data_IF_142780517208
#
_entry.id   IF_142780517208
#
_cell.length_a   1.000
_cell.length_b   1.000
_cell.length_c   1.000
_cell.angle_alpha   90.00
_cell.angle_beta   90.00
_cell.angle_gamma   90.00
#
_symmetry.space_group_name_H-M   'P 1'
#
loop_
_entity.id
_entity.type
_entity.pdbx_description
1 polymer ?
#
# COMPACT_ATOMS: atom_id res chain seq x y z
N UNK A 1 -21.34 10.45 -0.41
CA UNK A 1 -21.80 10.36 -1.97
C UNK A 1 -20.92 10.86 -2.46
N UNK A 2 -20.37 12.24 -2.36
CA UNK A 2 -19.71 13.02 -2.85
C UNK A 2 -18.21 12.37 -2.59
N UNK A 3 -17.39 12.09 -2.19
CA UNK A 3 -16.24 11.49 -1.95
C UNK A 3 -16.40 10.22 -2.80
N UNK A 4 -17.14 9.16 -2.49
CA UNK A 4 -17.26 8.12 -3.90
C UNK A 4 -17.50 8.50 -5.54
N UNK A 5 -18.20 9.43 -5.51
CA UNK A 5 -18.15 10.19 -6.88
C UNK A 5 -16.62 10.56 -7.09
N UNK A 6 -16.14 11.63 -6.55
CA UNK A 6 -14.60 12.02 -6.44
C UNK A 6 -13.81 10.63 -6.82
N UNK A 7 -14.00 9.73 -5.78
CA UNK A 7 -12.97 8.48 -6.13
C UNK A 7 -13.19 7.53 -7.51
N UNK A 8 -14.59 7.60 -7.89
CA UNK A 8 -14.72 7.09 -9.32
C UNK A 8 -14.55 7.79 -10.25
N UNK A 9 -14.13 9.23 -10.40
CA UNK A 9 -13.79 10.17 -11.67
C UNK A 9 -12.20 9.87 -11.49
N UNK A 10 -11.73 9.83 -10.32
CA UNK A 10 -10.44 9.50 -10.18
C UNK A 10 -10.09 7.91 -10.95
N UNK A 11 -10.62 7.17 -10.78
CA UNK A 11 -11.00 5.64 -11.44
C UNK A 11 -10.78 5.79 -12.93
N UNK A 12 -11.45 6.59 -13.04
CA UNK A 12 -12.07 7.23 -14.60
C UNK A 12 -11.20 8.12 -15.32
N UNK A 13 -9.89 8.09 -14.43
CA UNK A 13 -8.79 8.91 -15.32
C UNK A 13 -9.39 10.30 -15.13
N UNK A 14 -10.17 11.29 -15.15
CA UNK A 14 -10.73 12.52 -15.30
C UNK A 14 -9.95 13.14 -14.53
N UNK A 15 -9.56 14.58 -15.20
CA UNK A 15 -8.44 15.69 -14.62
C UNK A 15 -9.56 16.15 -13.89
N UNK A 16 -9.05 17.36 -13.23
CA UNK A 16 -9.51 18.41 -12.07
C UNK A 16 -10.31 17.39 -10.93
N UNK A 17 -9.58 15.99 -10.74
CA UNK A 17 -9.66 15.63 -9.29
C UNK A 17 -8.83 15.78 -8.36
N UNK A 18 -8.86 16.73 -7.28
CA UNK A 18 -8.45 16.62 -6.37
C UNK A 18 -8.63 16.35 -4.55
N UNK A 19 -7.77 15.93 -4.34
CA UNK A 19 -8.58 15.22 -2.76
C UNK A 19 -7.52 15.78 -1.66
N UNK A 20 -8.07 16.03 -0.33
CA UNK A 20 -7.00 16.26 0.37
C UNK A 20 -7.11 15.68 2.05
N UNK A 21 -6.07 15.49 2.41
CA UNK A 21 -5.75 14.48 3.97
C UNK A 21 -5.31 15.31 4.78
N UNK A 22 -5.62 16.11 5.93
CA UNK A 22 -4.88 16.65 6.80
C UNK A 22 -4.59 15.32 7.81
N UNK A 23 -3.08 15.05 8.14
CA UNK A 23 -2.48 13.91 8.88
C UNK A 23 -2.56 14.39 10.15
N UNK A 24 -2.91 14.68 11.01
CA UNK A 24 -2.38 14.78 12.33
C UNK A 24 -1.80 14.04 13.35
N UNK A 25 -0.67 14.41 14.25
CA UNK A 25 -0.22 13.82 14.92
C UNK A 25 -0.80 12.64 16.13
N UNK A 26 -2.05 11.53 15.11
CA UNK A 26 -2.69 10.66 16.10
C UNK A 26 -2.80 9.67 15.30
N UNK A 27 -1.72 8.59 14.94
CA UNK A 27 -1.67 7.40 13.89
C UNK A 27 -1.65 6.16 14.54
N UNK A 28 -2.44 5.31 14.48
CA UNK A 28 -2.58 4.22 15.23
C UNK A 28 -1.45 3.32 15.78
N UNK A 29 -0.22 3.94 14.86
CA UNK A 29 0.62 3.03 14.79
C UNK A 29 1.54 3.73 15.88
N UNK A 30 1.48 4.93 16.30
CA UNK A 30 2.26 5.49 17.77
C UNK A 30 1.30 4.17 19.01
N UNK A 31 0.59 3.40 18.91
CA UNK A 31 -0.06 2.96 19.95
C UNK A 31 0.33 1.27 20.16
N UNK A 32 1.05 0.77 19.14
CA UNK A 32 1.60 -0.27 19.36
C UNK A 32 3.01 -0.79 18.61
N UNK A 33 3.41 -1.27 20.08
CA UNK A 33 4.84 -1.74 19.62
C UNK A 33 4.89 -2.94 19.57
N UNK A 34 5.58 -3.38 17.95
CA UNK A 34 5.79 -4.53 17.20
C UNK A 34 6.60 -5.79 18.56
N UNK A 35 7.76 -5.24 18.74
CA UNK A 35 8.67 -5.73 19.69
C UNK A 35 8.06 -6.48 20.71
N UNK A 36 6.84 -6.00 21.57
CA UNK A 36 6.45 -6.46 22.70
C UNK A 36 5.94 -7.88 22.59
N UNK A 37 5.05 -8.21 21.23
CA UNK A 37 4.52 -8.81 20.81
C UNK A 37 5.27 -10.42 20.56
N UNK A 38 5.04 -11.63 21.49
CA UNK A 38 5.63 -12.86 21.02
C UNK A 38 5.18 -13.70 19.44
N UNK A 39 3.70 -13.82 19.42
CA UNK A 39 2.62 -13.35 18.39
C UNK A 39 2.61 -15.08 18.56
N UNK A 40 2.58 -15.74 19.56
CA UNK A 40 1.96 -17.06 20.25
C UNK A 40 0.68 -17.01 20.49
N UNK A 41 0.08 -18.23 20.31
CA UNK A 41 -1.19 -18.34 20.83
C UNK A 41 -2.18 -17.35 22.20
N UNK A 42 -1.24 -17.54 22.77
CA UNK A 42 -1.73 -16.71 23.68
C UNK A 42 -1.71 -15.24 24.06
N UNK A 43 -1.01 -15.01 22.72
CA UNK A 43 -0.16 -13.68 22.52
C UNK A 43 -1.25 -12.75 21.67
N UNK A 44 -1.48 -13.15 20.92
CA UNK A 44 -2.57 -12.99 19.48
C UNK A 44 -3.52 -11.83 19.75
N UNK A 45 -4.37 -12.49 21.19
CA UNK A 45 -5.28 -11.68 21.39
C UNK A 45 -5.06 -10.29 22.02
N UNK A 46 -4.39 -10.52 22.59
CA UNK A 46 -3.67 -9.29 23.32
C UNK A 46 -3.31 -8.42 22.27
N UNK A 47 -2.66 -8.98 21.63
CA UNK A 47 -2.29 -7.93 20.19
C UNK A 47 -3.25 -7.37 19.37
N UNK A 48 -4.14 -8.11 18.84
CA UNK A 48 -5.78 -7.80 18.52
C UNK A 48 -6.70 -6.72 19.27
N UNK A 49 -6.42 -6.71 20.90
CA UNK A 49 -7.04 -6.11 21.93
C UNK A 49 -6.59 -4.65 21.46
N UNK A 50 -5.23 -5.02 22.02
CA UNK A 50 -4.33 -3.16 21.71
C UNK A 50 -4.38 -2.78 20.30
N UNK A 51 -4.62 -3.44 19.40
CA UNK A 51 -4.25 -2.94 17.92
C UNK A 51 -5.99 -2.15 17.70
N UNK A 52 -7.10 -2.92 18.32
CA UNK A 52 -8.53 -2.23 17.99
C UNK A 52 -8.77 -0.95 18.94
N UNK A 53 -7.68 -0.97 19.91
CA UNK A 53 -7.65 0.13 20.94
C UNK A 53 -7.36 1.41 20.00
N UNK A 54 -6.06 1.11 19.33
CA UNK A 54 -5.23 2.05 19.20
C UNK A 54 -6.19 2.94 17.67
N UNK A 55 -6.85 2.06 17.05
CA UNK A 55 -7.73 2.37 15.86
C UNK A 55 -9.36 3.55 16.35
N UNK A 56 -9.96 3.04 17.57
CA UNK A 56 -10.63 3.67 18.38
C UNK A 56 -10.24 4.82 18.80
N UNK A 57 -8.92 4.94 19.44
CA UNK A 57 -8.24 6.25 19.90
C UNK A 57 -8.46 7.33 18.87
N UNK A 58 -7.55 6.71 17.61
CA UNK A 58 -7.07 7.35 16.10
C UNK A 58 -8.69 7.84 15.82
N UNK A 59 -9.81 6.85 15.63
CA UNK A 59 -11.02 7.50 15.32
C UNK A 59 -11.60 8.65 15.83
N UNK A 60 -11.70 8.05 17.28
CA UNK A 60 -12.18 9.63 18.04
C UNK A 60 -11.54 10.70 17.69
N UNK A 61 -10.41 10.57 17.89
CA UNK A 61 -9.37 11.79 18.38
C UNK A 61 -9.60 13.01 16.41
N UNK A 62 -10.04 11.61 15.93
CA UNK A 62 -10.04 12.79 14.20
C UNK A 62 -11.49 12.86 13.69
N UNK A 63 -12.19 12.62 14.53
CA UNK A 63 -13.84 12.13 14.26
C UNK A 63 -14.50 13.85 13.78
N UNK A 64 -14.09 14.77 14.30
CA UNK A 64 -14.18 15.96 13.60
C UNK A 64 -13.13 16.58 12.26
N UNK A 65 -12.76 16.15 11.78
CA UNK A 65 -12.15 16.40 10.57
C UNK A 65 -12.55 15.85 9.18
N UNK A 66 -13.16 16.83 8.98
CA UNK A 66 -14.35 16.48 7.51
C UNK A 66 -13.37 16.39 6.63
N UNK A 67 -12.22 16.07 6.17
CA UNK A 67 -11.09 15.69 5.34
C UNK A 67 -11.62 14.99 4.30
N UNK A 68 -10.79 14.28 2.94
CA UNK A 68 -11.26 13.15 2.42
C UNK A 68 -10.49 11.54 2.96
N UNK A 69 -9.77 12.16 4.63
CA UNK A 69 -9.43 10.18 4.72
C UNK A 69 -10.59 9.35 4.85
N UNK A 70 -10.28 8.27 4.38
CA UNK A 70 -11.18 7.25 5.50
C UNK A 70 -10.57 6.13 6.24
N UNK A 71 -10.85 6.03 7.05
CA UNK A 71 -10.41 5.37 8.65
C UNK A 71 -10.22 3.77 7.76
N UNK A 72 -9.69 3.11 8.50
CA UNK A 72 -9.56 1.84 7.34
C UNK A 72 -9.24 0.95 8.33
N UNK A 73 -9.25 -0.68 9.10
CA UNK A 73 -8.45 -1.38 9.78
C UNK A 73 -7.50 -2.02 9.11
N UNK A 74 -6.93 -2.73 9.30
CA UNK A 74 -5.57 -3.49 9.14
C UNK A 74 -4.65 -4.40 10.11
N UNK A 75 -4.01 -5.53 9.40
CA UNK A 75 -3.61 -6.34 10.38
C UNK A 75 -2.10 -5.41 9.96
N UNK A 76 -0.96 -5.11 11.36
CA UNK A 76 -0.12 -4.38 11.37
C UNK A 76 0.77 -5.85 11.74
N UNK A 77 1.24 -6.35 11.02
CA UNK A 77 2.94 -6.82 11.38
C UNK A 77 4.27 -5.95 10.96
N UNK A 78 3.76 -5.46 10.62
CA UNK A 78 5.27 -4.55 9.89
C UNK A 78 5.27 -5.19 8.23
N UNK A 79 6.33 -4.74 7.61
CA UNK A 79 6.64 -5.41 6.31
C UNK A 79 6.90 -6.65 6.23
N UNK A 80 7.64 -7.46 7.35
CA UNK A 80 8.02 -9.31 7.07
C UNK A 80 7.46 -9.89 6.89
N UNK A 81 6.32 -9.39 7.40
CA UNK A 81 5.07 -10.83 6.78
C UNK A 81 4.83 -11.37 5.75
N UNK A 82 4.91 -10.11 4.33
CA UNK A 82 4.75 -10.15 3.16
C UNK A 82 5.44 -12.08 2.79
N UNK A 83 6.90 -11.24 2.59
CA UNK A 83 7.24 -12.69 2.22
C UNK A 83 7.56 -14.02 2.83
N UNK A 84 7.47 -14.19 4.36
CA UNK A 84 7.06 -14.84 5.39
C UNK A 84 5.23 -15.56 5.11
N UNK A 85 4.20 -14.84 4.39
CA UNK A 85 3.45 -15.52 4.23
C UNK A 85 3.82 -16.73 3.04
N UNK A 86 5.21 -16.55 2.39
CA UNK A 86 5.41 -17.58 1.45
C UNK A 86 6.28 -18.40 2.27
N UNK A 87 7.71 -17.95 2.87
CA UNK A 87 8.24 -18.61 3.54
C UNK A 87 9.11 -18.00 4.67
N UNK A 88 9.67 -18.77 5.78
CA UNK A 88 10.61 -17.81 6.74
C UNK A 88 9.94 -17.68 7.54
N UNK A 89 10.91 -16.54 8.43
CA UNK A 89 10.11 -15.95 9.75
C UNK A 89 10.65 -14.19 9.60
N UNK A 90 9.78 -14.09 10.87
CA UNK A 90 9.77 -12.71 10.76
C UNK A 90 10.12 -11.96 12.10
N UNK A 91 11.01 -10.92 12.11
CA UNK A 91 11.88 -10.30 13.03
C UNK A 91 11.15 -8.99 12.91
N UNK A 92 11.00 -8.59 14.44
CA UNK A 92 9.77 -7.32 14.51
C UNK A 92 10.95 -6.43 15.65
N UNK A 93 10.51 -5.25 14.98
CA UNK A 93 11.21 -3.86 16.07
C UNK A 93 10.01 -2.90 16.55
N UNK A 94 10.23 -2.33 17.26
CA UNK A 94 9.10 -1.18 17.69
C UNK A 94 8.23 -1.01 16.81
N UNK A 95 8.34 -0.36 15.44
CA UNK A 95 7.72 0.02 14.49
C UNK A 95 7.65 -0.41 13.21
N UNK A 96 8.31 -1.68 12.53
CA UNK A 96 7.68 -2.32 12.02
C UNK A 96 8.42 -3.80 11.94
N UNK A 97 8.70 -4.81 11.14
CA UNK A 97 9.07 -6.18 10.85
C UNK A 97 10.07 -6.27 9.85
N UNK A 98 10.83 -7.46 9.83
CA UNK A 98 11.09 -7.51 8.45
C UNK A 98 11.82 -9.40 8.07
N UNK A 99 11.67 -9.67 7.10
CA UNK A 99 11.98 -11.23 6.51
C UNK A 99 13.41 -10.86 6.48
N UNK A 100 14.12 -12.37 6.57
CA UNK A 100 15.45 -12.53 5.74
C UNK A 100 15.30 -13.75 4.40
N UNK A 101 16.56 -13.59 3.24
CA UNK A 101 15.84 -13.96 2.00
C UNK A 101 16.28 -15.63 2.58
N UNK A 102 15.69 -16.31 1.79
CA UNK A 102 15.41 -17.49 2.14
C UNK A 102 15.85 -18.73 0.82
N UNK A 103 15.73 -17.95 -0.48
CA UNK A 103 16.18 -18.44 -1.78
C UNK A 103 17.50 -18.38 -1.50
N UNK A 104 18.54 -19.40 -1.28
CA UNK A 104 20.09 -19.53 -2.00
C UNK A 104 20.35 -19.65 -3.61
N UNK A 105 19.16 -20.32 -4.16
CA UNK A 105 19.00 -20.33 -5.92
C UNK A 105 17.94 -19.64 -6.30
N UNK A 106 17.58 -19.23 -7.47
CA UNK A 106 16.47 -19.23 -8.26
C UNK A 106 15.55 -20.28 -8.32
N UNK A 107 15.63 -21.40 -8.35
CA UNK A 107 15.06 -22.67 -8.46
C UNK A 107 14.42 -23.20 -7.21
N UNK A 108 14.52 -22.24 -6.36
CA UNK A 108 14.88 -23.20 -4.95
C UNK A 108 12.74 -22.43 -4.37
N UNK A 109 12.69 -21.59 -4.88
CA UNK A 109 10.86 -21.76 -4.65
C UNK A 109 10.29 -23.11 -5.29
N UNK A 110 10.73 -23.75 -5.89
CA UNK A 110 9.82 -25.47 -6.45
C UNK A 110 9.80 -25.84 -5.17
N UNK A 111 10.77 -25.76 -4.24
CA UNK A 111 10.84 -26.85 -2.95
C UNK A 111 10.01 -26.12 -1.78
N UNK A 112 9.52 -25.17 -1.75
CA UNK A 112 8.55 -24.95 -1.02
C UNK A 112 7.29 -25.25 -0.51
N UNK A 113 6.79 -25.33 0.53
CA UNK A 113 5.46 -25.72 1.02
C UNK A 113 4.34 -24.87 0.22
N UNK A 114 2.95 -25.63 -0.04
CA UNK A 114 2.21 -24.96 -0.96
C UNK A 114 2.07 -23.37 -0.06
N UNK A 115 1.50 -22.68 -1.32
CA UNK A 115 0.97 -21.46 -0.88
C UNK A 115 0.08 -21.39 0.07
N UNK A 116 -0.09 -20.41 1.18
CA UNK A 116 -1.17 -20.20 2.09
C UNK A 116 -0.81 -21.25 3.56
N UNK A 117 0.34 -22.31 3.37
CA UNK A 117 0.27 -23.22 4.37
C UNK A 117 1.25 -22.70 5.62
N UNK A 118 2.09 -21.33 5.81
CA UNK A 118 2.78 -20.84 6.44
C UNK A 118 2.09 -20.33 7.94
N UNK A 119 3.36 -20.45 8.48
CA UNK A 119 3.09 -20.06 10.11
C UNK A 119 2.29 -18.04 10.36
N UNK A 120 3.14 -17.65 9.54
CA UNK A 120 2.61 -16.61 9.55
C UNK A 120 1.47 -16.01 8.38
N UNK A 121 1.53 -16.94 7.57
CA UNK A 121 0.10 -16.61 6.85
C UNK A 121 -0.96 -17.12 7.75
N UNK A 122 -0.75 -18.21 8.43
CA UNK A 122 -2.01 -18.66 9.16
C UNK A 122 -2.43 -18.09 10.54
N UNK A 123 -1.08 -17.15 11.14
CA UNK A 123 -1.20 -16.15 11.93
C UNK A 123 -1.68 -15.10 11.70
N UNK A 124 -1.56 -14.55 10.92
CA UNK A 124 -2.29 -12.89 9.71
C UNK A 124 -3.77 -13.73 9.79
N UNK A 125 -4.43 -14.36 9.02
CA UNK A 125 -5.32 -15.09 8.78
C UNK A 125 -6.27 -14.97 10.70
N UNK A 126 -5.95 -15.95 11.25
CA UNK A 126 -6.80 -15.53 12.18
C UNK A 126 -6.69 -14.33 12.95
N UNK A 127 -5.62 -13.16 12.95
CA UNK A 127 -5.67 -12.09 13.64
C UNK A 127 -7.24 -11.71 12.47
N UNK A 128 -6.70 -11.30 11.70
CA UNK A 128 -7.54 -10.54 10.52
C UNK A 128 -9.21 -11.13 10.86
N UNK A 129 -9.19 -12.44 11.03
CA UNK A 129 -10.67 -12.93 11.30
C UNK A 129 -10.99 -12.59 12.87
N UNK A 130 -10.26 -12.20 13.87
CA UNK A 130 -10.69 -11.96 15.11
C UNK A 130 -10.85 -10.12 15.51
N UNK A 131 -10.42 -9.58 14.46
CA UNK A 131 -10.95 -7.88 14.20
C UNK A 131 -11.51 -7.93 13.64
N UNK A 132 -12.32 -8.42 12.31
CA UNK A 132 -13.48 -8.87 11.66
C UNK A 132 -14.38 -8.68 12.51
N UNK A 133 -14.66 -10.01 13.20
CA UNK A 133 -15.51 -10.50 14.19
C UNK A 133 -15.82 -9.19 14.93
N UNK A 134 -14.70 -8.54 16.14
CA UNK A 134 -14.74 -7.39 16.72
C UNK A 134 -15.84 -6.53 16.39
N UNK A 135 -15.54 -6.25 15.36
CA UNK A 135 -15.78 -4.94 14.21
C UNK A 135 -17.24 -5.57 13.22
N UNK A 136 -18.02 -6.87 13.57
CA UNK A 136 -18.74 -6.95 12.56
C UNK A 136 -19.87 -5.86 12.25
N UNK A 137 -20.05 -5.29 13.84
CA UNK A 137 -21.24 -4.17 13.39
C UNK A 137 -20.93 -2.71 12.63
N UNK A 138 -20.04 -2.46 12.34
CA UNK A 138 -19.63 -1.01 11.27
C UNK A 138 -18.93 -1.48 10.30
N UNK A 139 -19.20 -0.64 9.36
CA UNK A 139 -18.58 -0.40 7.55
C UNK A 139 -17.22 0.11 7.70
N UNK A 140 -16.81 0.21 8.48
CA UNK A 140 -15.41 0.75 8.37
C UNK A 140 -14.89 -0.30 7.82
N UNK A 141 -13.91 0.59 6.66
CA UNK A 141 -13.52 -0.89 5.42
C UNK A 141 -12.21 -1.45 5.98
N UNK A 142 -11.81 -2.36 5.29
CA UNK A 142 -10.60 -3.72 5.67
C UNK A 142 -9.64 -2.76 4.50
N UNK A 143 -7.80 -2.94 4.98
CA UNK A 143 -7.00 -2.63 3.87
C UNK A 143 -6.21 -3.43 3.82
N UNK A 144 -5.13 -3.61 2.84
CA UNK A 144 -4.30 -4.37 2.83
C UNK A 144 -3.61 -4.41 1.76
N UNK A 145 -1.85 -3.85 2.05
CA UNK A 145 -0.93 -4.00 1.06
C UNK A 145 -0.40 -5.14 0.88
N UNK A 146 0.28 -5.06 -0.46
CA UNK A 146 1.11 -6.39 -0.70
C UNK A 146 2.13 -6.10 -1.69
N UNK A 147 3.07 -6.64 -1.55
CA UNK A 147 4.84 -7.05 -1.95
C UNK A 147 4.22 -6.88 -3.62
N UNK A 148 4.66 -6.17 -4.60
CA UNK A 148 4.43 -6.88 -5.76
C UNK A 148 5.32 -7.54 -5.86
N UNK A 149 5.18 -8.59 -7.16
CA UNK A 149 6.03 -9.65 -7.83
C UNK A 149 7.31 -9.34 -7.38
N UNK A 150 8.18 -8.13 -8.00
CA UNK A 150 9.36 -8.17 -7.61
C UNK A 150 9.81 -7.78 -6.24
N UNK A 151 9.37 -7.20 -5.42
CA UNK A 151 9.74 -6.46 -4.31
C UNK A 151 9.51 -8.18 -3.59
N UNK A 152 8.31 -9.07 -3.82
CA UNK A 152 8.42 -10.49 -2.96
C UNK A 152 9.34 -11.70 -3.53
N UNK A 153 10.00 -11.64 -4.80
CA UNK A 153 10.90 -12.15 -5.44
C UNK A 153 12.25 -11.48 -4.77
N UNK A 154 12.75 -10.39 -4.77
CA UNK A 154 13.58 -9.66 -3.89
C UNK A 154 13.79 -9.61 -2.37
N UNK A 155 12.62 -9.98 -1.42
CA UNK A 155 12.48 -10.26 -0.36
C UNK A 155 12.97 -12.01 0.20
N UNK A 156 12.51 -12.35 -1.25
CA UNK A 156 13.18 -14.10 -1.20
C UNK A 156 14.19 -14.08 -1.27
N UNK A 157 14.82 -13.82 -2.60
CA UNK A 157 16.14 -13.85 -2.66
C UNK A 157 17.24 -13.03 -2.68
N UNK A 158 17.27 -11.96 -1.60
CA UNK A 158 17.60 -11.11 -1.59
C UNK A 158 18.52 -10.31 -2.35
N UNK A 159 19.85 -9.81 -2.44
CA UNK A 159 20.76 -8.71 -3.59
C UNK A 159 20.88 -9.60 -4.39
N UNK A 160 21.38 -10.81 -4.58
CA UNK A 160 21.55 -11.73 -5.55
C UNK A 160 20.85 -11.48 -7.03
N UNK A 161 19.37 -11.45 -6.53
CA UNK A 161 18.12 -10.75 -7.43
C UNK A 161 18.56 -9.71 -8.60
N UNK A 162 19.67 -8.81 -8.38
CA UNK A 162 20.32 -7.70 -9.31
C UNK A 162 21.26 -8.33 -10.14
N UNK A 163 22.16 -9.48 -9.86
CA UNK A 163 23.05 -10.19 -10.79
C UNK A 163 22.11 -11.34 -11.69
N UNK A 164 20.77 -12.09 -11.34
CA UNK A 164 20.02 -12.77 -12.06
C UNK A 164 19.26 -12.30 -13.34
N UNK A 165 19.23 -11.15 -13.52
CA UNK A 165 18.86 -10.27 -14.32
C UNK A 165 19.79 -10.33 -15.40
N UNK A 166 20.69 -10.82 -15.13
CA UNK A 166 21.86 -11.03 -16.32
C UNK A 166 22.19 -12.39 -16.82
N UNK A 167 22.24 -13.28 -16.05
CA UNK A 167 23.04 -14.33 -15.62
C UNK A 167 21.76 -15.50 -15.86
N UNK A 168 20.61 -15.16 -15.29
CA UNK A 168 19.37 -16.41 -15.34
C UNK A 168 18.15 -15.87 -15.62
N UNK A 169 17.78 -14.75 -16.58
CA UNK A 169 16.85 -14.06 -17.07
C UNK A 169 15.74 -14.74 -16.89
N UNK A 170 15.54 -16.28 -17.49
CA UNK A 170 14.17 -17.09 -17.45
C UNK A 170 13.57 -17.64 -16.62
N UNK A 171 14.70 -17.90 -15.31
CA UNK A 171 14.55 -18.41 -14.17
C UNK A 171 13.73 -17.61 -13.31
N UNK A 172 14.89 -16.07 -13.58
CA UNK A 172 13.93 -14.87 -12.90
C UNK A 172 12.63 -14.75 -13.33
N UNK A 173 11.98 -15.05 -14.57
CA UNK A 173 11.01 -15.30 -14.91
C UNK A 173 9.92 -15.82 -14.00
N UNK A 174 10.34 -16.89 -13.88
CA UNK A 174 9.52 -18.38 -13.52
C UNK A 174 9.57 -17.91 -11.64
N UNK A 175 10.53 -17.22 -10.80
CA UNK A 175 10.09 -16.62 -10.06
C UNK A 175 9.38 -15.68 -10.27
N UNK A 176 9.45 -14.85 -11.01
CA UNK A 176 8.47 -13.86 -10.45
C UNK A 176 6.64 -13.82 -10.82
N UNK A 177 6.69 -14.86 -11.88
CA UNK A 177 5.52 -15.70 -12.18
C UNK A 177 4.89 -16.38 -10.55
N UNK A 178 5.53 -16.86 -10.16
CA UNK A 178 5.15 -17.76 -8.46
C UNK A 178 4.90 -16.73 -7.90
N UNK A 179 5.38 -15.50 -7.15
CA UNK A 179 5.30 -14.22 -6.76
C UNK A 179 4.11 -14.02 -7.63
N UNK A 180 3.74 -14.10 -8.32
CA UNK A 180 2.51 -13.16 -9.13
C UNK A 180 1.09 -14.13 -8.22
N UNK A 181 1.43 -15.24 -8.59
CA UNK A 181 0.43 -16.08 -8.14
C UNK A 181 0.12 -16.21 -6.57
N UNK A 182 1.54 -16.11 -5.88
CA UNK A 182 1.15 -15.99 -4.55
C UNK A 182 1.09 -14.92 -3.98
N UNK A 183 0.93 -13.52 -4.44
CA UNK A 183 0.23 -12.04 -4.35
C UNK A 183 -0.99 -12.52 -4.25
N UNK A 184 -1.55 -12.92 -5.94
CA UNK A 184 -3.01 -13.34 -5.81
C UNK A 184 -3.77 -14.08 -5.26
N UNK A 185 -3.14 -15.38 -5.07
CA UNK A 185 -3.64 -16.66 -3.77
C UNK A 185 -4.10 -15.21 -2.55
N UNK A 186 -2.81 -14.85 -2.00
CA UNK A 186 -3.17 -14.50 -0.37
C UNK A 186 -4.46 -13.24 -0.08
N UNK A 187 -4.17 -12.48 -1.52
CA UNK A 187 -5.46 -11.45 -1.59
C UNK A 187 -6.23 -11.75 -1.91
N UNK A 188 -7.14 -12.72 -2.69
CA UNK A 188 -8.57 -13.66 -2.43
C UNK A 188 -8.55 -14.55 -1.37
N UNK A 189 -7.39 -15.11 -1.09
CA UNK A 189 -8.39 -14.94 0.65
C UNK A 189 -8.46 -14.43 1.35
N UNK A 190 -7.63 -12.95 1.91
CA UNK A 190 -8.09 -12.17 2.71
C UNK A 190 -9.80 -11.53 2.19
N UNK A 191 -9.63 -11.64 0.61
CA UNK A 191 -10.86 -10.17 0.58
C UNK A 191 -12.21 -11.78 0.59
N UNK A 192 -11.69 -12.75 0.31
CA UNK A 192 -12.64 -13.76 0.94
C UNK A 192 -13.37 -13.70 2.44
N UNK A 193 -12.73 -13.64 3.02
CA UNK A 193 -12.39 -13.67 4.54
C UNK A 193 -13.26 -12.37 4.85
N UNK A 194 -12.62 -11.17 4.57
CA UNK A 194 -13.43 -9.99 4.95
C UNK A 194 -14.76 -10.04 4.40
N UNK A 195 -14.84 -10.65 3.37
CA UNK A 195 -16.71 -10.44 2.31
C UNK A 195 -17.18 -11.25 3.47
N UNK A 196 -17.07 -12.04 4.42
CA UNK A 196 -17.65 -12.89 5.32
C UNK A 196 -18.20 -12.00 6.29
N UNK A 197 -17.42 -10.82 6.65
CA UNK A 197 -18.04 -10.08 7.69
C UNK A 197 -18.14 -8.40 7.58
N UNK A 198 -18.36 -8.82 6.13
CA UNK A 198 -18.00 -7.20 5.26
C UNK A 198 -18.98 -7.19 3.85
N UNK A 199 -19.44 -5.85 3.84
CA UNK A 199 -20.25 -6.03 2.57
C UNK A 199 -19.08 -5.83 1.14
N UNK A 200 -17.97 -4.98 1.44
CA UNK A 200 -17.18 -4.61 0.80
C UNK A 200 -15.44 -5.51 1.26
N UNK A 201 -14.54 -5.74 0.27
CA UNK A 201 -13.55 -6.06 0.63
C UNK A 201 -12.65 -5.19 1.31
N UNK A 202 -11.55 -4.65 0.38
CA UNK A 202 -10.82 -3.45 0.48
C UNK A 202 -10.91 -2.38 -0.38
N UNK A 203 -9.84 -1.45 0.29
CA UNK A 203 -9.79 -0.01 -0.53
C UNK A 203 -8.82 0.01 -0.26
N UNK A 204 -7.80 0.61 -1.14
CA UNK A 204 -6.81 1.82 -1.38
C UNK A 204 -7.17 2.85 -0.55
N UNK A 205 -6.09 3.71 -0.35
CA UNK A 205 -6.83 5.31 -0.45
C UNK A 205 -7.67 6.12 -1.11
N UNK A 206 -8.33 5.33 -2.08
CA UNK A 206 -9.61 5.44 -2.87
C UNK A 206 -10.41 4.94 -3.34
N UNK A 207 -10.75 4.45 -1.65
CA UNK A 207 -12.09 3.73 -1.62
C UNK A 207 -12.49 2.54 -2.58
N UNK A 208 -11.62 1.90 -3.67
CA UNK A 208 -12.55 1.05 -4.25
C UNK A 208 -12.55 -0.34 -4.04
N UNK A 209 -13.67 -0.73 -3.81
CA UNK A 209 -13.75 -2.23 -3.58
C UNK A 209 -12.96 -3.46 -4.34
N UNK A 210 -12.59 -4.38 -3.48
CA UNK A 210 -11.49 -5.33 -4.12
C UNK A 210 -10.64 -4.57 -5.00
N UNK A 211 -9.60 -3.34 -4.92
CA UNK A 211 -8.60 -3.21 -5.54
C UNK A 211 -7.61 -3.63 -4.85
N UNK A 212 -6.44 -4.35 -5.24
CA UNK A 212 -5.42 -5.01 -4.51
C UNK A 212 -4.62 -3.52 -4.86
N UNK A 213 -3.72 -3.39 -3.71
CA UNK A 213 -2.72 -2.60 -3.21
C UNK A 213 -1.08 -3.12 -2.93
N UNK A 214 -0.59 -2.81 -3.86
CA UNK A 214 1.24 -2.80 -4.15
C UNK A 214 2.05 -1.85 -4.07
N UNK A 215 3.26 -2.33 -3.68
CA UNK A 215 4.44 -1.45 -3.43
C UNK A 215 4.98 -1.78 -4.57
N UNK A 216 5.82 -1.70 -5.28
CA UNK A 216 7.39 -0.97 -6.29
C UNK A 216 8.19 -0.64 -5.80
N UNK A 217 8.79 -0.94 -4.48
CA UNK A 217 10.35 -0.12 -4.34
C UNK A 217 11.01 -0.48 -4.62
N UNK A 218 11.70 -2.18 -4.85
CA UNK A 218 12.98 -2.27 -5.49
C UNK A 218 12.99 -1.89 -6.90
N UNK A 219 12.02 -1.63 -7.54
CA UNK A 219 12.09 -0.71 -9.20
C UNK A 219 12.66 0.74 -8.92
N UNK A 220 12.68 0.97 -7.68
CA UNK A 220 13.78 2.26 -7.88
C UNK A 220 15.40 1.93 -7.97
N UNK A 221 15.70 0.97 -8.17
CA UNK A 221 17.24 0.67 -8.26
C UNK A 221 16.86 -0.47 -10.13
N UNK A 222 16.29 0.00 -10.42
CA UNK A 222 16.20 -0.82 -11.84
C UNK A 222 15.90 0.62 -13.47
N UNK A 223 16.30 0.02 -13.74
CA UNK A 223 16.02 1.10 -14.86
C UNK A 223 14.75 0.87 -15.90
N UNK A 224 13.95 2.18 -16.69
CA UNK A 224 13.22 1.71 -17.19
C UNK A 224 12.53 0.29 -17.93
N UNK A 225 14.08 0.06 -18.88
CA UNK A 225 13.70 -1.21 -19.49
C UNK A 225 13.92 -2.29 -18.77
N UNK A 226 14.13 -2.49 -17.50
CA UNK A 226 14.42 -4.02 -16.84
C UNK A 226 12.39 -3.83 -16.05
N UNK A 227 12.38 -2.72 -15.75
CA UNK A 227 11.06 -2.34 -15.07
C UNK A 227 9.82 -2.86 -16.21
N UNK A 228 10.13 -2.73 -17.54
CA UNK A 228 9.26 -2.87 -18.62
C UNK A 228 9.24 -4.54 -18.53
N UNK A 229 10.34 -5.00 -18.69
CA UNK A 229 10.81 -6.71 -18.99
C UNK A 229 10.38 -7.52 -17.55
N UNK A 230 10.76 -7.21 -16.55
CA UNK A 230 10.52 -8.12 -15.37
C UNK A 230 9.62 -7.41 -14.61
N UNK A 231 9.14 -6.24 -14.15
CA UNK A 231 8.34 -5.74 -13.43
C UNK A 231 6.90 -6.29 -13.68
N UNK A 232 6.49 -5.15 -14.87
CA UNK A 232 5.49 -4.65 -15.22
C UNK A 232 4.74 -5.97 -15.84
N UNK A 233 5.12 -7.11 -16.74
CA UNK A 233 3.80 -7.95 -17.20
C UNK A 233 3.10 -8.79 -15.14
N UNK A 234 4.35 -8.92 -14.81
CA UNK A 234 3.66 -9.76 -13.59
C UNK A 234 3.02 -8.76 -12.71
N UNK A 235 3.64 -7.48 -12.45
CA UNK A 235 2.36 -6.63 -11.65
C UNK A 235 1.08 -6.54 -12.15
N UNK A 236 1.48 -6.75 -14.00
CA UNK A 236 -0.33 -6.76 -14.88
C UNK A 236 -0.92 -7.58 -14.51
N UNK A 237 -0.53 -8.91 -14.17
CA UNK A 237 -0.76 -10.22 -14.19
C UNK A 237 -1.63 -10.04 -12.94
N UNK A 238 -1.03 -9.33 -11.60
CA UNK A 238 -1.70 -9.47 -10.30
C UNK A 238 -3.13 -8.36 -10.51
N UNK A 239 -2.81 -7.23 -11.11
CA UNK A 239 -4.10 -6.36 -10.97
C UNK A 239 -4.92 -6.92 -11.93
N UNK A 240 -4.36 -7.20 -13.07
CA UNK A 240 -5.96 -8.09 -14.25
C UNK A 240 -6.70 -9.13 -13.35
N UNK A 241 -5.76 -9.70 -12.12
CA UNK A 241 -6.79 -10.47 -11.00
C UNK A 241 -7.92 -9.86 -10.55
N UNK A 242 -7.98 -8.56 -10.24
CA UNK A 242 -8.62 -7.69 -9.05
C UNK A 242 -9.42 -7.02 -10.11
N UNK A 243 -8.92 -6.21 -11.26
CA UNK A 243 -9.47 -5.20 -12.34
C UNK A 243 -9.10 -4.15 -12.07
N UNK A 244 -8.53 -3.45 -10.44
CA UNK A 244 -7.95 -2.25 -10.60
C UNK A 244 -6.63 -2.37 -9.42
N UNK A 245 -5.55 -1.41 -9.64
CA UNK A 245 -4.58 -1.39 -8.47
C UNK A 245 -4.21 -0.34 -7.94
N UNK A 246 -3.91 -0.18 -6.86
CA UNK A 246 -3.38 0.79 -6.12
C UNK A 246 -1.79 1.02 -6.27
N UNK A 247 -0.89 1.44 -6.70
CA UNK A 247 0.38 1.19 -6.70
C UNK A 247 1.53 2.23 -5.44
N UNK A 248 2.23 1.79 -4.72
CA UNK A 248 3.23 2.46 -4.24
C UNK A 248 4.55 2.13 -4.69
N UNK A 249 5.24 3.15 -5.01
CA UNK A 249 7.01 3.84 -5.09
C UNK A 249 7.20 4.85 -4.40
N UNK A 250 8.72 4.97 -4.23
CA UNK A 250 9.41 6.21 -3.68
C UNK A 250 9.76 7.24 -4.74
N UNK A 251 9.96 8.66 -4.04
CA UNK A 251 10.60 9.58 -4.67
C UNK A 251 11.44 9.35 -5.39
N UNK A 252 12.65 8.28 -5.02
CA UNK A 252 13.55 8.10 -5.69
C UNK A 252 13.39 7.21 -6.98
N UNK A 253 12.66 6.86 -7.04
CA UNK A 253 11.81 6.34 -8.45
C UNK A 253 10.86 6.92 -9.00
N UNK A 254 10.72 8.54 -8.80
CA UNK A 254 9.93 9.07 -9.79
C UNK A 254 9.93 9.18 -11.30
N UNK A 255 11.25 8.77 -11.89
CA UNK A 255 11.42 8.64 -12.86
C UNK A 255 10.75 6.94 -13.94
N UNK A 256 10.08 6.08 -13.28
CA UNK A 256 8.96 5.21 -13.78
C UNK A 256 7.70 5.54 -13.25
N UNK A 257 7.55 6.89 -12.82
CA UNK A 257 5.89 7.04 -13.08
C UNK A 257 5.37 6.49 -13.97
N UNK A 258 5.76 6.58 -15.40
CA UNK A 258 5.03 6.81 -17.11
C UNK A 258 4.84 5.42 -17.14
N UNK A 259 5.85 4.32 -16.60
CA UNK A 259 5.89 3.40 -17.05
C UNK A 259 4.65 2.40 -15.98
N UNK A 260 5.12 2.57 -14.51
CA UNK A 260 3.30 2.21 -13.54
C UNK A 260 2.15 2.54 -14.35
N UNK A 261 2.24 4.08 -14.25
CA UNK A 261 0.74 4.50 -15.12
C UNK A 261 0.45 3.73 -15.98
N UNK A 262 1.79 3.21 -16.89
CA UNK A 262 1.06 3.01 -18.25
C UNK A 262 0.13 1.20 -17.80
N UNK A 263 0.30 0.84 -16.52
CA UNK A 263 -0.55 -0.74 -16.55
C UNK A 263 -1.76 -0.13 -16.87
N UNK A 264 -1.97 -1.02 -17.22
CA UNK A 264 -4.00 -1.32 -17.44
C UNK A 264 -4.53 -1.03 -16.31
N UNK A 265 -5.53 -0.48 -15.49
CA UNK A 265 -6.09 -0.60 -14.44
C UNK A 265 -5.59 -0.60 -12.95
N UNK A 266 -4.58 0.50 -13.23
CA UNK A 266 -3.32 1.26 -12.43
C UNK A 266 -4.74 2.41 -11.67
N UNK A 267 -5.17 2.48 -11.02
CA UNK A 267 -6.32 3.60 -10.08
C UNK A 267 -5.55 4.67 -9.65
N UNK A 268 -4.14 4.54 -8.74
CA UNK A 268 -3.61 5.16 -8.01
C UNK A 268 -2.44 5.07 -8.19
N UNK A 269 -1.36 5.56 -8.15
CA UNK A 269 0.21 6.03 -7.43
C UNK A 269 0.38 6.92 -6.54
N UNK A 270 0.78 6.12 -5.32
CA UNK A 270 1.31 7.21 -4.16
C UNK A 270 3.07 6.88 -3.97
N UNK A 271 2.94 8.06 -4.18
CA UNK A 271 5.19 8.83 -4.12
C UNK A 271 5.30 8.76 -3.02
N UNK A 272 5.76 8.01 -1.70
CA UNK A 272 6.07 8.29 -1.03
C UNK A 272 7.62 9.22 -0.88
N UNK A 273 7.61 10.79 0.01
CA UNK A 273 8.44 11.34 -0.28
C UNK A 273 9.42 10.96 0.88
N UNK A 274 11.07 10.74 0.26
CA UNK A 274 12.19 9.96 0.79
C UNK A 274 12.75 11.34 1.31
N UNK A 275 13.54 11.01 2.47
CA UNK A 275 14.90 11.62 2.58
C UNK A 275 15.79 12.35 1.95
N UNK A 276 16.16 13.69 1.97
CA UNK A 276 17.23 13.59 0.78
C UNK A 276 17.29 13.29 -1.01
N UNK A 277 16.11 12.85 -1.62
CA UNK A 277 15.43 12.88 -2.60
C UNK A 277 14.60 13.83 -3.14
N UNK A 278 14.26 14.10 -4.38
CA UNK A 278 13.50 15.02 -5.13
C UNK A 278 12.34 14.67 -4.42
N UNK A 279 11.27 16.25 -3.96
CA UNK A 279 10.12 15.64 -3.70
C UNK A 279 8.83 15.55 -4.99
N UNK A 280 8.22 14.58 -4.67
CA UNK A 280 7.20 14.59 -6.05
C UNK A 280 6.32 16.42 -6.04
N UNK A 281 6.09 16.56 -4.94
CA UNK A 281 5.64 17.93 -4.83
C UNK A 281 5.77 18.68 -5.72
N UNK A 282 7.55 18.67 -6.11
CA UNK A 282 8.52 20.12 -6.52
C UNK A 282 8.02 20.05 -7.87
N UNK A 283 7.29 18.66 -8.29
CA UNK A 283 7.23 17.92 -9.97
C UNK A 283 6.36 17.61 -10.51
N UNK A 284 5.14 18.71 -10.08
CA UNK A 284 3.86 18.79 -10.71
C UNK A 284 3.30 18.83 -11.92
N UNK A 285 3.96 19.39 -12.61
CA UNK A 285 3.80 19.43 -13.93
C UNK A 285 4.25 17.90 -14.62
N UNK A 286 5.31 17.57 -14.71
CA UNK A 286 5.40 16.25 -14.89
C UNK A 286 5.14 15.20 -14.49
N UNK A 287 4.59 15.01 -13.24
CA UNK A 287 3.61 14.38 -12.91
C UNK A 287 1.42 14.21 -13.52
N UNK A 288 1.89 15.48 -14.18
CA UNK A 288 0.70 15.42 -14.62
C UNK A 288 1.04 14.99 -16.01
N UNK A 289 2.03 14.82 -16.82
CA UNK A 289 2.49 14.24 -18.02
C UNK A 289 2.12 13.23 -17.99
N UNK A 290 3.34 12.56 -16.96
CA UNK A 290 3.55 11.15 -16.91
C UNK A 290 2.56 10.14 -16.69
N UNK A 291 1.88 10.34 -15.29
CA UNK A 291 0.82 9.55 -14.90
C UNK A 291 -0.51 9.15 -15.80
N UNK A 292 -0.53 9.96 -16.95
CA UNK A 292 -1.29 9.84 -17.75
C UNK A 292 -2.84 9.91 -17.41
N UNK A 293 -3.11 10.65 -16.69
CA UNK A 293 -4.22 11.03 -15.81
C UNK A 293 -4.28 9.93 -14.75
N UNK A 294 -3.97 8.98 -14.34
CA UNK A 294 -3.56 8.36 -12.93
C UNK A 294 -3.55 9.14 -11.89
N UNK A 295 -4.37 8.75 -10.58
CA UNK A 295 -4.52 9.82 -9.63
C UNK A 295 -3.13 9.28 -9.04
N UNK A 296 -2.66 10.56 -8.63
CA UNK A 296 -1.38 10.59 -8.06
C UNK A 296 -1.54 10.91 -6.00
N UNK A 297 -1.22 10.14 -5.37
CA UNK A 297 -1.21 10.31 -3.84
C UNK A 297 0.36 11.02 -3.48
N UNK A 298 0.59 12.14 -3.07
CA UNK A 298 1.95 12.95 -2.85
C UNK A 298 1.45 14.03 -1.35
N UNK A 299 2.67 14.04 -0.54
CA UNK A 299 2.43 14.64 0.48
C UNK A 299 3.13 16.36 0.32
N UNK A 300 2.79 17.16 0.80
CA UNK A 300 3.07 18.70 0.58
C UNK A 300 3.58 19.00 1.94
N UNK A 301 4.58 19.69 2.04
CA UNK A 301 4.66 20.51 3.38
C UNK A 301 4.36 21.72 3.88
N UNK A 302 2.98 21.97 3.01
CA UNK A 302 2.31 23.09 3.79
C UNK A 302 1.26 23.56 2.80
N UNK A 303 0.38 24.21 3.92
CA UNK A 303 -1.20 24.71 2.74
C UNK A 303 -0.53 25.60 1.85
N UNK A 304 0.42 26.58 1.78
CA UNK A 304 0.61 27.37 0.89
C UNK A 304 1.25 26.47 -0.19
N UNK A 305 1.76 25.42 0.05
CA UNK A 305 2.59 25.22 -1.10
C UNK A 305 1.29 24.57 -2.05
N UNK A 306 0.18 24.15 -1.45
CA UNK A 306 -1.53 23.79 -2.22
C UNK A 306 -2.35 25.07 -3.30
N UNK A 307 -2.14 26.28 -2.11
CA UNK A 307 -2.74 27.44 -2.59
C UNK A 307 -1.65 27.52 -3.94
N UNK A 308 -0.28 28.05 -3.94
CA UNK A 308 0.66 28.59 -5.39
C UNK A 308 0.24 27.70 -6.24
N UNK A 309 -0.14 25.99 -6.39
CA UNK A 309 0.04 25.34 -7.27
C UNK A 309 -1.46 24.09 -7.78
N UNK A 310 -2.72 25.32 -7.38
CA UNK A 310 -4.05 24.66 -7.29
C UNK A 310 -4.47 24.80 -8.78
N UNK A 311 -4.02 25.38 -9.39
CA UNK A 311 -4.05 25.59 -10.89
C UNK A 311 -3.55 24.19 -11.75
N UNK A 312 -2.30 23.67 -10.85
CA UNK A 312 -1.55 22.58 -11.94
C UNK A 312 -2.24 21.02 -11.11
N UNK A 313 -2.43 21.47 -10.12
CA UNK A 313 -3.22 20.07 -9.56
C UNK A 313 -4.64 20.00 -9.99
N UNK A 314 -5.07 20.71 -10.51
CA UNK A 314 -6.92 20.82 -10.63
C UNK A 314 -6.49 20.08 -12.62
N UNK A 315 -5.58 20.36 -13.12
CA UNK A 315 -4.85 19.85 -14.54
C UNK A 315 -4.86 18.30 -14.44
N UNK A 316 -4.49 18.29 -13.47
CA UNK A 316 -3.70 16.35 -13.26
C UNK A 316 -5.11 15.76 -12.64
N UNK A 317 -4.95 14.96 -11.45
CA UNK A 317 -5.72 13.84 -10.76
C UNK A 317 -4.74 13.42 -9.36
N UNK A 318 -5.08 14.11 -8.54
CA UNK A 318 -4.12 13.94 -7.20
C UNK A 318 -4.67 13.80 -6.06
N UNK A 319 -4.32 13.49 -4.87
CA UNK A 319 -4.66 13.39 -3.89
C UNK A 319 -3.77 13.73 -2.85
N UNK A 320 -3.63 14.83 -2.14
CA UNK A 320 -2.74 15.26 -1.28
C UNK A 320 -3.09 15.34 0.02
N UNK A 321 -2.02 15.27 0.34
CA UNK A 321 -1.30 14.43 2.07
C UNK A 321 -0.60 15.90 2.92
N UNK A 322 -0.94 16.67 3.89
CA UNK A 322 -0.60 17.56 4.57
C UNK A 322 -0.10 16.95 5.90
N UNK A 323 0.80 16.77 6.34
CA UNK A 323 1.58 16.33 7.95
C UNK A 323 1.24 17.67 8.62
N UNK A 324 0.00 17.31 9.91
CA UNK A 324 -0.37 18.53 10.78
C UNK A 324 0.24 17.97 12.20
N UNK A 325 0.28 18.73 13.44
CA UNK A 325 0.58 18.75 14.59
C UNK A 325 -0.87 18.22 15.59
N UNK A 326 -1.74 18.49 14.96
CA UNK A 326 -2.89 18.93 16.05
C UNK A 326 -4.37 18.27 15.07
N UNK A 327 -5.14 17.90 15.80
CA UNK A 327 -6.15 17.62 14.95
C UNK A 327 -7.49 18.87 15.16
N UNK A 328 -6.81 19.91 15.77
CA UNK A 328 -7.61 21.30 15.72
C UNK A 328 -6.87 21.84 14.25
N UNK A 329 -5.66 21.87 13.89
CA UNK A 329 -4.79 22.22 12.92
C UNK A 329 -5.59 21.52 11.36
N UNK A 330 -5.84 20.24 11.15
CA UNK A 330 -6.52 19.18 10.77
C UNK A 330 -7.74 20.27 10.30
N UNK A 331 -8.48 20.10 11.02
CA UNK A 331 -9.93 21.05 10.95
C UNK A 331 -9.60 22.00 10.16
N UNK A 332 -8.91 23.30 10.61
CA UNK A 332 -8.63 24.45 10.06
C UNK A 332 -8.06 24.35 8.10
N UNK A 333 -7.04 23.37 8.37
CA UNK A 333 -6.61 22.83 7.08
C UNK A 333 -7.82 22.72 5.95
N UNK A 334 -8.58 21.97 6.46
CA UNK A 334 -9.41 21.01 5.96
C UNK A 334 -10.59 21.89 5.63
N UNK A 335 -11.23 23.10 6.33
CA UNK A 335 -12.26 24.32 6.05
C UNK A 335 -11.25 25.26 5.05
N UNK A 336 -10.04 25.46 5.26
CA UNK A 336 -9.73 26.37 3.83
C UNK A 336 -9.15 25.44 2.44
N UNK A 337 -8.85 24.26 2.45
CA UNK A 337 -9.05 23.62 1.06
C UNK A 337 -10.73 23.57 0.56
N UNK A 338 -11.43 23.15 1.42
CA UNK A 338 -12.59 23.53 0.90
C UNK A 338 -12.83 24.50 0.30
N UNK A 339 -12.19 26.05 0.57
CA UNK A 339 -12.78 27.52 -0.31
C UNK A 339 -11.91 27.51 -1.50
N UNK A 340 -10.97 26.84 -1.48
CA UNK A 340 -9.74 26.82 -2.79
C UNK A 340 -10.90 26.03 -4.06
#
# INVERSE_FOLDING_TARGET
AEMKKTYADALAHKGGNVTFRALPECDVRQYIDLSLYRYDESDLDRYVEDLLRGYETMMEARREVEDNYIPQLNVNLGIGDYSAFVTGDVYFNKDTSWSKPSLAELDAWKDIAPIGTSVWYKKYMYILEQILKRTEDTDIPFSRGFYSPMDLAESLRGTAIYTDFYDEPDKLHDLLDYCADATIHFAKDIYAMIRKYRKNATYGTMYIDGMVNMSEDISSNLSPDLYREFCAPHTQKVIDAFGSGHMHCHSCAMYLVKEICSLKNVANLWLATDPNQPRPFDHLEKLVEDANGVCQAIDCNSFAEIERNIDVLRRGNFSVCLPCATVEEAKILTEKFRKL
#
